data_IF_128512074395
#
_entry.id   IF_128512074395
#
_cell.length_a   1.000
_cell.length_b   1.000
_cell.length_c   1.000
_cell.angle_alpha   90.00
_cell.angle_beta   90.00
_cell.angle_gamma   90.00
#
_symmetry.space_group_name_H-M   'P 1'
#
loop_
_entity.id
_entity.type
_entity.pdbx_description
1 polymer ?
#
# COMPACT_ATOMS: atom_id res chain seq x y z
N UNK A 1 -7.71 -42.67 2.44
CA UNK A 1 -8.89 -43.46 3.26
C UNK A 1 -9.16 -42.89 4.63
N UNK A 2 -8.17 -43.58 5.38
CA UNK A 2 -8.74 -43.45 7.06
C UNK A 2 -8.94 -42.45 7.81
N UNK A 3 -8.44 -41.27 6.85
CA UNK A 3 -8.57 -40.10 7.44
C UNK A 3 -9.61 -39.04 6.72
N UNK A 4 -9.79 -39.85 5.70
CA UNK A 4 -11.28 -38.90 4.98
C UNK A 4 -12.51 -39.62 5.65
N UNK A 5 -12.38 -40.79 6.27
CA UNK A 5 -13.51 -41.56 6.99
C UNK A 5 -13.90 -40.93 8.29
N UNK A 6 -13.26 -40.51 9.24
CA UNK A 6 -13.30 -39.46 10.22
C UNK A 6 -13.53 -38.41 10.02
N UNK A 7 -13.05 -37.54 8.88
CA UNK A 7 -14.08 -36.40 8.28
C UNK A 7 -15.22 -36.02 8.15
N UNK A 8 -15.17 -37.53 7.60
CA UNK A 8 -16.76 -38.14 6.98
C UNK A 8 -17.82 -38.14 8.28
N UNK A 9 -17.26 -38.84 9.37
CA UNK A 9 -18.14 -39.41 10.23
C UNK A 9 -18.37 -38.39 11.49
N UNK A 10 -17.61 -36.92 11.53
CA UNK A 10 -17.71 -35.37 11.88
C UNK A 10 -18.17 -34.60 11.33
N UNK A 11 -18.71 -34.63 9.73
CA UNK A 11 -19.34 -34.32 9.58
C UNK A 11 -21.03 -34.37 9.27
N UNK A 12 -21.02 -35.52 9.15
CA UNK A 12 -22.30 -36.24 9.03
C UNK A 12 -22.75 -37.01 9.92
N UNK A 13 -22.02 -37.37 10.90
CA UNK A 13 -22.63 -38.50 12.37
C UNK A 13 -22.94 -39.63 11.54
N UNK A 14 -23.73 -40.85 12.10
CA UNK A 14 -23.95 -42.05 11.86
C UNK A 14 -24.89 -42.17 10.91
N UNK A 15 -25.29 -40.99 9.80
CA UNK A 15 -26.30 -41.13 8.76
C UNK A 15 -26.07 -40.37 7.62
N UNK A 16 -26.54 -40.49 6.84
CA UNK A 16 -25.92 -39.90 5.40
C UNK A 16 -26.61 -37.69 5.10
N UNK A 17 -26.79 -37.39 6.12
CA UNK A 17 -26.65 -35.84 6.30
C UNK A 17 -25.98 -34.97 7.17
N UNK A 18 -25.42 -34.19 6.65
CA UNK A 18 -24.81 -32.92 7.50
C UNK A 18 -25.29 -32.57 9.04
N UNK A 19 -24.91 -32.54 9.87
CA UNK A 19 -25.10 -32.31 11.13
C UNK A 19 -25.86 -30.82 11.66
N UNK A 20 -25.35 -29.82 10.63
CA UNK A 20 -25.99 -28.92 10.85
C UNK A 20 -27.68 -28.51 10.16
N UNK A 21 -28.14 -29.26 9.45
CA UNK A 21 -29.04 -29.41 9.21
C UNK A 21 -30.22 -30.06 10.03
N UNK A 22 -30.30 -30.69 10.77
CA UNK A 22 -30.94 -31.15 11.88
C UNK A 22 -30.69 -30.09 13.31
N UNK A 23 -29.77 -29.06 13.43
CA UNK A 23 -29.91 -28.48 14.49
C UNK A 23 -31.01 -27.24 13.81
N UNK A 24 -31.28 -27.01 12.62
CA UNK A 24 -32.27 -25.95 12.07
C UNK A 24 -33.65 -26.29 11.66
N UNK A 25 -34.32 -27.83 11.78
CA UNK A 25 -35.01 -28.32 11.89
C UNK A 25 -36.39 -28.78 13.22
N UNK A 26 -35.45 -28.47 14.14
CA UNK A 26 -36.48 -28.60 15.74
C UNK A 26 -37.02 -27.02 15.69
N UNK A 27 -38.08 -26.70 15.29
CA UNK A 27 -39.04 -25.77 15.56
C UNK A 27 -39.48 -26.03 16.34
N UNK A 28 -39.49 -25.07 17.54
CA UNK A 28 -39.94 -25.20 18.64
C UNK A 28 -40.34 -22.77 19.03
N UNK A 29 -41.58 -22.96 18.36
CA UNK A 29 -42.21 -21.50 17.97
C UNK A 29 -43.30 -21.69 19.28
N UNK A 30 -42.74 -20.95 20.30
CA UNK A 30 -43.80 -20.99 20.91
C UNK A 30 -43.77 -20.31 22.59
N UNK A 31 -43.80 -18.82 22.99
CA UNK A 31 -43.54 -18.46 24.52
C UNK A 31 -44.21 -16.66 24.21
N UNK A 32 -45.16 -17.03 24.71
CA UNK A 32 -46.09 -15.55 24.73
C UNK A 32 -45.10 -14.52 25.06
N UNK A 33 -45.34 -12.96 24.24
CA UNK A 33 -44.88 -11.83 24.69
C UNK A 33 -45.68 -10.71 26.12
N UNK A 34 -44.18 -10.93 26.69
CA UNK A 34 -44.62 -9.77 27.97
C UNK A 34 -44.51 -8.10 27.57
N UNK A 35 -45.39 -7.19 28.45
CA UNK A 35 -44.99 -6.04 27.95
C UNK A 35 -44.47 -5.10 28.81
N UNK A 36 -43.73 -4.25 27.74
CA UNK A 36 -42.97 -3.32 28.29
C UNK A 36 -41.28 -3.30 28.23
N UNK A 37 -40.98 -2.00 27.88
CA UNK A 37 -39.61 -1.97 27.42
C UNK A 37 -38.69 -2.54 27.68
N UNK A 38 -37.40 -3.62 27.25
CA UNK A 38 -36.08 -3.86 27.08
C UNK A 38 -35.46 -4.75 25.92
N UNK A 39 -34.78 -4.45 24.94
CA UNK A 39 -34.25 -5.57 23.86
C UNK A 39 -33.48 -5.68 24.64
N UNK A 40 -33.18 -7.30 25.14
CA UNK A 40 -32.07 -7.73 25.33
C UNK A 40 -31.73 -8.69 24.27
N UNK A 41 -30.71 -8.42 23.68
CA UNK A 41 -29.91 -9.38 22.67
C UNK A 41 -28.70 -9.94 24.05
N UNK A 42 -29.41 -11.22 24.50
CA UNK A 42 -28.55 -12.24 25.29
C UNK A 42 -27.34 -12.85 24.72
N UNK A 43 -26.09 -12.61 25.10
CA UNK A 43 -24.88 -12.69 24.54
C UNK A 43 -24.31 -14.53 24.59
N UNK A 44 -25.59 -14.95 24.28
CA UNK A 44 -25.11 -16.71 24.23
C UNK A 44 -25.43 -17.58 22.31
N UNK A 45 -25.53 -16.59 21.51
CA UNK A 45 -26.04 -17.27 20.15
C UNK A 45 -24.95 -16.51 19.09
N UNK A 46 -23.47 -16.07 19.41
CA UNK A 46 -22.60 -16.10 19.00
C UNK A 46 -21.53 -16.36 19.41
N UNK A 47 -20.73 -17.51 19.45
CA UNK A 47 -19.66 -17.50 19.60
C UNK A 47 -19.33 -18.81 19.08
N UNK A 48 -18.84 -18.85 17.87
CA UNK A 48 -18.15 -19.72 17.04
C UNK A 48 -17.39 -18.63 15.51
N UNK A 49 -16.52 -17.90 15.68
CA UNK A 49 -15.96 -17.72 14.74
C UNK A 49 -14.11 -17.71 15.37
N UNK A 50 -13.48 -18.85 15.12
CA UNK A 50 -12.15 -19.03 15.53
C UNK A 50 -11.34 -18.16 15.76
N UNK A 51 -10.16 -17.80 17.08
CA UNK A 51 -9.20 -16.64 16.45
C UNK A 51 -8.39 -18.22 16.93
N UNK A 52 -8.01 -18.89 15.79
CA UNK A 52 -6.75 -19.70 16.21
C UNK A 52 -6.30 -20.23 14.70
N UNK A 53 -5.44 -19.75 14.31
CA UNK A 53 -4.19 -20.25 13.65
C UNK A 53 -2.92 -19.28 14.12
N UNK A 54 -2.54 -20.26 15.25
CA UNK A 54 -1.03 -20.69 14.93
C UNK A 54 -0.40 -22.08 15.36
N UNK A 55 0.98 -22.15 15.04
CA UNK A 55 1.75 -23.39 15.63
C UNK A 55 0.82 -24.43 14.86
N UNK A 56 1.55 -25.01 13.59
CA UNK A 56 1.64 -26.10 12.93
C UNK A 56 3.12 -26.76 13.55
N UNK A 57 3.58 -26.17 14.47
CA UNK A 57 5.07 -26.27 15.51
C UNK A 57 4.58 -27.02 16.87
N UNK A 58 4.71 -28.57 16.72
CA UNK A 58 5.08 -29.47 17.52
C UNK A 58 4.52 -30.80 17.12
N UNK A 59 5.25 -31.40 16.30
CA UNK A 59 5.22 -32.89 15.76
C UNK A 59 5.80 -33.28 16.95
N UNK A 60 5.33 -34.19 17.37
CA UNK A 60 5.95 -35.64 18.34
C UNK A 60 5.96 -35.22 20.06
N UNK A 61 5.41 -34.93 20.72
CA UNK A 61 4.79 -35.63 22.24
C UNK A 61 3.45 -36.32 22.81
N UNK A 62 3.86 -37.19 22.68
CA UNK A 62 2.49 -38.13 23.66
C UNK A 62 2.15 -37.73 25.05
N UNK A 63 1.22 -37.25 24.84
CA UNK A 63 0.51 -37.14 26.23
C UNK A 63 -1.32 -36.98 26.04
N UNK A 64 -1.43 -37.76 26.75
CA UNK A 64 -2.26 -38.28 27.24
C UNK A 64 -3.70 -37.31 27.73
N UNK A 65 -4.65 -37.01 27.10
CA UNK A 65 -5.36 -36.27 27.52
C UNK A 65 -6.49 -36.91 27.99
N UNK A 66 -6.91 -37.30 28.90
CA UNK A 66 -8.26 -37.82 29.91
C UNK A 66 -9.24 -36.47 29.94
N UNK A 67 -10.35 -36.89 28.91
CA UNK A 67 -11.41 -35.91 29.12
C UNK A 67 -12.26 -35.98 30.24
N UNK A 68 -12.52 -35.37 30.50
CA UNK A 68 -13.69 -35.22 32.42
C UNK A 68 -14.57 -34.18 31.59
N UNK A 69 -15.94 -34.84 31.64
CA UNK A 69 -17.05 -33.40 31.63
C UNK A 69 -17.41 -32.42 32.37
N UNK A 70 -16.93 -32.77 33.50
CA UNK A 70 -17.15 -31.67 35.03
C UNK A 70 -16.23 -30.64 34.95
N UNK A 71 -16.95 -29.22 34.69
CA UNK A 71 -16.49 -28.05 35.02
C UNK A 71 -16.06 -27.88 36.46
N UNK A 72 -14.78 -27.26 36.46
CA UNK A 72 -13.90 -27.62 37.65
C UNK A 72 -14.07 -26.17 38.12
N UNK A 73 -14.55 -25.66 39.10
CA UNK A 73 -14.38 -24.04 39.43
C UNK A 73 -13.27 -23.47 40.05
N UNK A 74 -12.57 -22.28 40.07
CA UNK A 74 -11.51 -22.36 40.44
C UNK A 74 -11.09 -21.82 42.09
N UNK A 75 -10.86 -22.64 42.71
CA UNK A 75 -10.45 -22.53 43.88
C UNK A 75 -8.69 -22.88 44.42
N UNK A 76 -8.03 -21.36 44.61
CA UNK A 76 -6.72 -21.52 45.12
C UNK A 76 -5.87 -22.53 45.09
N UNK A 77 -4.92 -22.47 44.27
CA UNK A 77 -3.26 -22.95 44.60
C UNK A 77 -2.69 -21.88 45.08
N UNK A 78 -2.50 -22.04 46.79
CA UNK A 78 -1.55 -21.25 47.43
C UNK A 78 -0.26 -22.34 47.43
N UNK A 79 0.80 -21.87 47.06
CA UNK A 79 2.03 -22.36 47.00
C UNK A 79 2.79 -22.79 46.05
N UNK A 80 3.77 -22.41 45.16
CA UNK A 80 5.31 -22.84 44.85
C UNK A 80 5.78 -21.60 43.59
N UNK A 81 6.68 -21.32 44.43
CA UNK A 81 7.54 -19.95 44.08
C UNK A 81 8.13 -20.14 42.33
N UNK A 82 7.66 -19.37 41.34
CA UNK A 82 8.11 -19.26 40.52
C UNK A 82 7.81 -18.14 39.54
N UNK A 83 8.56 -16.98 39.53
CA UNK A 83 7.96 -15.65 38.64
C UNK A 83 7.43 -15.89 37.35
N UNK A 84 6.16 -15.89 36.87
CA UNK A 84 5.74 -15.62 35.41
C UNK A 84 4.71 -14.20 35.42
N UNK A 85 5.90 -13.54 34.66
CA UNK A 85 5.15 -11.67 34.30
C UNK A 85 3.65 -11.71 34.24
N UNK A 86 3.09 -11.42 34.70
CA UNK A 86 1.71 -10.55 34.52
C UNK A 86 1.26 -10.15 33.07
N UNK A 87 0.19 -10.64 32.30
CA UNK A 87 -0.33 -9.90 31.11
C UNK A 87 -0.70 -9.35 31.74
N UNK A 88 -0.06 -7.90 30.36
CA UNK A 88 -0.40 -5.86 30.90
C UNK A 88 -2.04 -5.96 30.47
N UNK A 89 -2.99 -5.64 31.62
CA UNK A 89 -4.22 -5.09 31.38
C UNK A 89 -3.88 -3.62 31.52
N UNK A 90 -4.45 -2.48 30.29
CA UNK A 90 -4.88 -1.44 30.44
C UNK A 90 -5.80 -1.39 31.45
N UNK A 91 -5.98 -0.82 32.69
CA UNK A 91 -6.97 0.00 33.46
C UNK A 91 -7.70 1.18 32.69
N UNK A 92 -8.77 1.52 32.68
CA UNK A 92 -9.61 2.63 32.58
C UNK A 92 -9.37 3.98 33.78
N UNK A 93 -8.64 4.79 33.36
CA UNK A 93 -8.49 5.19 34.74
C UNK A 93 -10.48 6.22 34.74
N UNK A 94 -10.91 6.24 35.55
CA UNK A 94 -12.19 6.68 36.76
C UNK A 94 -11.44 8.19 37.00
N UNK A 95 -12.20 9.10 37.11
CA UNK A 95 -12.72 10.23 37.74
C UNK A 95 -13.63 10.55 37.26
N UNK A 96 -14.64 10.76 38.47
CA UNK A 96 -15.83 11.35 38.92
C UNK A 96 -16.06 12.78 39.46
N UNK A 97 -16.84 13.63 38.90
CA UNK A 97 -17.68 14.12 39.44
C UNK A 97 -18.19 14.98 39.09
N UNK A 98 -19.62 15.16 38.82
CA UNK A 98 -20.70 16.58 38.35
C UNK A 98 -20.14 17.73 38.86
N UNK A 99 -20.66 18.70 37.40
CA UNK A 99 -21.64 19.85 37.96
C UNK A 99 -22.24 20.62 36.51
N UNK A 100 -23.32 20.99 36.72
CA UNK A 100 -24.31 21.22 35.66
C UNK A 100 -24.01 23.01 35.38
N UNK A 101 -23.79 22.99 33.70
CA UNK A 101 -23.54 24.44 33.48
C UNK A 101 -23.23 24.28 31.63
N UNK A 102 -24.27 24.69 30.97
CA UNK A 102 -23.95 24.76 29.09
C UNK A 102 -22.72 25.36 29.22
N UNK A 103 -21.72 25.03 28.69
CA UNK A 103 -20.55 25.26 28.50
C UNK A 103 -20.05 24.48 27.07
N UNK A 104 -20.00 25.19 25.92
CA UNK A 104 -19.62 24.83 24.41
C UNK A 104 -18.28 23.40 25.16
N UNK A 105 -18.82 22.50 24.31
CA UNK A 105 -17.34 21.79 24.31
C UNK A 105 -16.09 22.05 24.66
N UNK A 106 -15.22 22.24 25.64
CA UNK A 106 -13.77 22.25 25.71
C UNK A 106 -13.37 21.41 25.08
N UNK A 107 -12.02 22.87 24.00
CA UNK A 107 -11.54 21.36 22.96
C UNK A 107 -10.71 20.22 23.59
N UNK A 108 -10.80 18.87 23.30
CA UNK A 108 -9.91 17.89 23.86
C UNK A 108 -8.14 18.49 24.50
N UNK A 109 -7.67 17.81 24.92
CA UNK A 109 -5.95 18.18 25.13
C UNK A 109 -5.66 17.05 24.24
N UNK A 110 -4.58 17.92 22.84
CA UNK A 110 -3.92 16.55 22.22
C UNK A 110 -3.76 17.30 20.78
N UNK A 111 -4.26 18.54 20.39
CA UNK A 111 -4.35 19.01 18.94
C UNK A 111 -2.90 18.77 18.14
N UNK A 112 -2.86 17.63 17.57
CA UNK A 112 -1.41 17.24 16.82
C UNK A 112 -1.10 17.92 15.35
N UNK A 113 -2.65 19.23 15.44
CA UNK A 113 -3.32 18.81 13.69
C UNK A 113 -3.38 20.38 13.77
N UNK A 114 -3.48 21.08 12.85
CA UNK A 114 -4.27 22.23 12.50
C UNK A 114 -5.72 22.02 12.09
N UNK A 115 -6.79 22.94 11.62
CA UNK A 115 -7.00 23.61 10.66
C UNK A 115 -7.55 24.40 10.12
N UNK A 116 -7.19 24.39 8.75
CA UNK A 116 -7.27 25.28 7.82
C UNK A 116 -8.32 25.39 6.68
N UNK A 117 -9.18 27.20 6.50
CA UNK A 117 -9.98 27.17 5.60
C UNK A 117 -9.21 27.88 4.39
N UNK A 118 -9.69 27.11 2.93
CA UNK A 118 -8.85 27.63 2.63
C UNK A 118 -9.96 28.43 1.24
N UNK A 119 -9.74 29.58 0.34
CA UNK A 119 -10.37 30.57 -1.02
C UNK A 119 -11.49 29.56 -0.83
N UNK A 120 -11.27 28.57 -1.56
CA UNK A 120 -12.49 27.16 -1.52
C UNK A 120 -13.10 26.70 -1.13
N UNK A 121 -13.48 27.75 0.04
CA UNK A 121 -14.47 27.46 1.35
C UNK A 121 -14.37 25.88 2.08
N UNK A 122 -13.26 25.09 1.70
CA UNK A 122 -12.46 23.77 2.07
C UNK A 122 -12.00 23.77 3.41
N UNK A 123 -11.88 22.69 4.30
CA UNK A 123 -11.34 23.02 5.60
C UNK A 123 -10.38 21.57 5.66
N UNK A 124 -9.38 21.98 5.33
CA UNK A 124 -7.67 21.15 5.17
C UNK A 124 -7.03 20.62 6.92
N UNK A 125 -6.52 19.84 6.82
CA UNK A 125 -5.70 19.45 7.50
C UNK A 125 -4.18 20.34 7.30
N UNK A 126 -4.14 20.89 8.92
CA UNK A 126 -2.33 21.65 8.24
C UNK A 126 -1.29 21.34 9.50
N UNK A 127 0.02 21.27 8.59
CA UNK A 127 1.30 20.74 9.85
C UNK A 127 1.05 22.15 11.17
N UNK A 128 1.30 21.76 12.21
CA UNK A 128 0.95 22.82 13.78
C UNK A 128 2.20 24.28 13.26
N UNK A 129 3.21 23.82 12.16
CA UNK A 129 3.71 25.16 11.62
C UNK A 129 3.41 25.89 10.95
N UNK A 130 1.93 25.37 10.09
CA UNK A 130 1.21 26.38 9.50
C UNK A 130 2.16 26.18 7.79
N UNK A 131 3.57 25.50 7.36
CA UNK A 131 3.75 25.40 6.77
C UNK A 131 3.40 24.13 5.67
N UNK A 132 2.52 23.23 5.61
CA UNK A 132 2.31 21.97 4.90
C UNK A 132 0.31 22.49 4.65
N UNK A 133 -0.08 22.80 3.52
CA UNK A 133 -1.21 22.15 3.56
C UNK A 133 -1.66 20.74 2.87
N UNK A 134 -1.86 20.39 4.05
CA UNK A 134 -2.17 18.95 3.22
C UNK A 134 -3.92 18.28 3.27
N UNK A 135 -4.34 16.81 3.51
CA UNK A 135 -5.76 16.81 3.38
C UNK A 135 -6.93 17.61 3.89
N UNK A 136 -8.18 17.37 2.72
CA UNK A 136 -9.37 17.47 3.45
C UNK A 136 -9.83 17.41 4.86
N UNK A 137 -10.00 18.18 5.35
CA UNK A 137 -10.31 17.62 7.35
C UNK A 137 -11.74 16.38 6.43
N UNK A 138 -11.78 15.49 7.40
CA UNK A 138 -12.53 14.40 7.63
C UNK A 138 -13.68 14.81 8.33
N UNK A 139 -13.67 15.10 9.66
CA UNK A 139 -14.47 15.89 10.46
C UNK A 139 -15.19 17.05 9.83
N UNK A 140 -15.11 17.61 9.23
CA UNK A 140 -15.31 18.59 8.70
C UNK A 140 -16.29 18.22 7.04
N UNK A 141 -15.78 17.66 6.11
CA UNK A 141 -15.91 17.24 4.92
C UNK A 141 -16.11 15.69 4.45
N UNK A 142 -16.81 15.11 4.61
CA UNK A 142 -17.47 13.11 4.44
C UNK A 142 -16.04 13.03 3.60
N UNK A 143 -15.91 12.05 3.61
CA UNK A 143 -14.89 11.17 2.60
C UNK A 143 -15.42 10.95 1.59
N UNK A 144 -16.53 10.67 1.15
CA UNK A 144 -17.41 10.28 -0.57
C UNK A 144 -17.52 11.70 -0.94
N UNK A 145 -17.61 13.27 -0.21
CA UNK A 145 -17.76 13.95 -1.19
C UNK A 145 -16.29 14.80 -1.32
N UNK A 146 -16.97 15.69 -1.87
CA UNK A 146 -15.70 16.67 -3.06
C UNK A 146 -15.15 15.93 -4.15
N UNK A 147 -13.94 17.12 -4.83
CA UNK A 147 -13.06 16.31 -5.51
C UNK A 147 -12.40 15.27 -5.56
N UNK A 148 -12.08 14.25 -6.21
CA UNK A 148 -11.13 12.99 -6.21
C UNK A 148 -9.70 13.38 -6.89
N UNK A 149 -9.11 14.17 -5.71
CA UNK A 149 -7.71 14.27 -5.73
C UNK A 149 -6.82 13.38 -5.04
N UNK A 150 -5.55 12.52 -5.20
CA UNK A 150 -5.03 11.67 -4.54
C UNK A 150 -5.75 11.88 -2.96
N UNK A 151 -5.47 11.51 -2.38
CA UNK A 151 -5.73 11.49 -0.55
C UNK A 151 -6.71 12.61 -0.19
N UNK A 152 -7.39 12.72 -0.73
CA UNK A 152 -7.82 14.62 -0.70
C UNK A 152 -6.54 15.83 -0.57
N UNK A 153 -5.57 15.83 -1.24
CA UNK A 153 -4.57 16.33 -1.29
C UNK A 153 -5.04 18.00 -2.03
N UNK A 154 -4.85 18.69 -1.79
CA UNK A 154 -4.62 20.21 -2.62
C UNK A 154 -3.82 19.98 -4.11
N UNK A 155 -4.50 20.45 -4.62
CA UNK A 155 -3.97 20.97 -6.25
C UNK A 155 -3.18 22.32 -6.31
N UNK A 156 -2.10 22.27 -7.10
CA UNK A 156 -0.89 23.11 -7.03
C UNK A 156 -1.51 24.92 -7.00
N UNK A 157 -2.82 24.86 -7.62
CA UNK A 157 -3.25 26.61 -7.98
C UNK A 157 -4.00 26.58 -6.59
N UNK A 158 -4.59 25.66 -5.69
CA UNK A 158 -5.16 25.58 -4.44
C UNK A 158 -4.00 26.00 -3.26
N UNK A 159 -3.12 25.32 -3.41
CA UNK A 159 -1.82 25.81 -2.56
C UNK A 159 -0.99 26.71 -2.56
N UNK A 160 -0.89 27.11 -3.95
CA UNK A 160 -0.30 28.94 -4.25
C UNK A 160 -1.14 30.09 -3.83
N UNK A 161 -2.50 29.71 -3.88
CA UNK A 161 -3.39 30.89 -3.02
C UNK A 161 -3.39 30.88 -2.24
N UNK A 162 -3.64 29.62 -1.42
CA UNK A 162 -3.64 29.35 0.08
C UNK A 162 -1.78 29.97 0.79
N UNK A 163 -0.68 30.22 -0.03
CA UNK A 163 0.04 30.70 0.74
C UNK A 163 0.36 32.20 0.19
N UNK A 164 -0.65 32.33 -0.84
CA UNK A 164 -0.25 34.32 -1.36
C UNK A 164 -1.12 34.77 0.15
N UNK A 165 -2.50 33.85 0.39
CA UNK A 165 -3.41 34.64 1.17
C UNK A 165 -2.49 34.48 2.87
N UNK A 166 -1.49 33.71 3.10
CA UNK A 166 -0.84 33.50 4.05
C UNK A 166 0.57 34.84 4.18
N UNK A 167 0.46 35.74 3.10
CA UNK A 167 1.49 36.54 2.70
C UNK A 167 2.78 35.85 2.45
N UNK A 168 3.10 34.63 1.78
CA UNK A 168 4.33 34.18 1.74
C UNK A 168 4.70 34.83 0.25
N UNK A 169 5.36 35.49 0.24
CA UNK A 169 6.16 35.42 -0.95
C UNK A 169 6.46 34.35 -1.83
N UNK A 170 6.45 35.34 -2.99
CA UNK A 170 7.47 34.10 -3.92
C UNK A 170 8.50 33.58 -3.29
N UNK A 171 8.72 31.99 -3.37
CA UNK A 171 10.00 31.47 -2.69
C UNK A 171 11.22 31.90 -3.36
N UNK A 172 11.81 33.20 -3.08
CA UNK A 172 13.02 33.84 -3.63
C UNK A 172 14.32 32.88 -3.41
N UNK A 173 14.59 32.24 -3.70
CA UNK A 173 15.51 31.73 -3.64
C UNK A 173 15.52 29.86 -3.51
N UNK A 174 13.94 29.10 -3.47
CA UNK A 174 13.88 27.82 -3.95
C UNK A 174 13.70 27.32 -5.12
N UNK A 175 14.65 26.39 -5.69
CA UNK A 175 14.47 25.78 -6.56
C UNK A 175 12.97 25.08 -7.24
N UNK A 176 12.57 24.22 -6.09
CA UNK A 176 11.11 23.55 -6.23
C UNK A 176 9.99 24.10 -5.39
N UNK A 177 8.41 24.58 -5.30
CA UNK A 177 7.91 25.03 -4.86
C UNK A 177 6.81 23.42 -3.74
N UNK A 178 7.25 22.53 -4.30
CA UNK A 178 6.78 21.44 -3.42
C UNK A 178 8.28 20.37 -3.31
N UNK A 179 7.52 19.42 -2.38
CA UNK A 179 8.13 18.40 -2.01
C UNK A 179 7.80 17.38 -2.86
N UNK A 180 6.59 16.64 -3.12
CA UNK A 180 6.46 15.46 -3.83
C UNK A 180 5.08 15.95 -4.83
N UNK A 181 5.11 15.82 -6.09
CA UNK A 181 3.94 15.94 -7.03
C UNK A 181 3.21 14.56 -7.06
N UNK A 182 2.26 14.62 -7.00
CA UNK A 182 1.28 13.19 -7.53
C UNK A 182 0.74 13.61 -9.06
N UNK A 183 0.83 12.73 -9.95
CA UNK A 183 0.28 12.90 -11.42
C UNK A 183 0.14 11.29 -11.66
N UNK A 184 -1.12 11.97 -12.67
CA UNK A 184 -1.79 10.52 -12.79
C UNK A 184 -1.20 10.23 -14.30
N UNK A 185 -1.01 9.55 -15.20
CA UNK A 185 -0.57 8.27 -16.60
C UNK A 185 -1.37 7.47 -16.86
N UNK A 186 -2.68 8.50 -17.34
CA UNK A 186 -3.90 6.86 -17.87
C UNK A 186 -3.65 6.74 -19.12
N UNK A 187 -2.72 5.65 -19.16
CA UNK A 187 -2.48 5.29 -20.92
C UNK A 187 -2.37 3.70 -20.40
N UNK A 188 -2.49 2.85 -21.44
CA UNK A 188 -2.39 1.49 -21.59
C UNK A 188 -2.42 0.96 -22.76
N UNK A 189 -1.21 1.82 -23.86
CA UNK A 189 -1.81 1.43 -25.22
C UNK A 189 -0.12 0.33 -25.40
N UNK A 190 0.87 0.02 -24.47
CA UNK A 190 1.79 -0.62 -24.30
C UNK A 190 1.48 -2.31 -24.22
N UNK A 191 -0.10 -2.65 -23.00
CA UNK A 191 0.06 -3.45 -22.93
C UNK A 191 -0.42 -5.01 -23.86
N UNK A 192 -0.03 -6.00 -23.49
CA UNK A 192 0.01 -6.78 -25.22
C UNK A 192 -1.31 -7.73 -24.30
N UNK A 193 -2.09 -7.90 -23.47
CA UNK A 193 -2.98 -8.87 -22.50
C UNK A 193 -4.13 -7.81 -22.42
N UNK A 194 -4.62 -7.65 -21.37
CA UNK A 194 -6.03 -7.17 -21.07
C UNK A 194 -5.93 -5.42 -20.70
N UNK A 195 -6.04 -4.61 -21.29
CA UNK A 195 -6.17 -3.34 -21.66
C UNK A 195 -7.20 -2.54 -20.43
N UNK A 196 -7.44 -1.20 -19.79
CA UNK A 196 -8.08 -0.88 -18.77
C UNK A 196 -6.99 -0.10 -17.90
N UNK A 197 -5.93 -0.14 -17.94
CA UNK A 197 -4.85 0.46 -17.09
C UNK A 197 -5.05 2.01 -17.05
N UNK A 198 -5.15 2.65 -18.19
CA UNK A 198 -5.80 4.20 -18.99
C UNK A 198 -6.85 4.39 -17.72
N UNK A 199 -7.53 3.54 -16.56
CA UNK A 199 -8.67 3.95 -15.56
C UNK A 199 -8.10 4.08 -14.42
N UNK A 200 -6.83 3.58 -14.79
CA UNK A 200 -6.50 3.42 -13.18
C UNK A 200 -5.72 4.29 -12.01
N UNK A 201 -5.72 5.43 -12.94
CA UNK A 201 -5.11 6.84 -12.15
C UNK A 201 -6.43 7.76 -10.88
N UNK A 202 -7.54 6.98 -11.97
CA UNK A 202 -8.90 7.58 -11.40
C UNK A 202 -9.34 7.00 -10.41
N UNK A 203 -8.83 5.60 -10.09
CA UNK A 203 -9.59 4.44 -10.00
C UNK A 203 -8.95 4.30 -7.91
N UNK A 204 -7.67 4.68 -8.11
CA UNK A 204 -6.17 5.28 -7.24
C UNK A 204 -6.95 6.09 -6.16
N UNK A 205 -7.13 7.61 -7.02
CA UNK A 205 -7.60 8.21 -6.31
C UNK A 205 -8.84 8.08 -5.78
N UNK A 206 -9.85 7.89 -6.18
CA UNK A 206 -11.61 7.29 -5.51
C UNK A 206 -10.87 6.30 -4.22
N UNK A 207 -10.39 5.56 -4.36
CA UNK A 207 -10.08 4.49 -2.92
C UNK A 207 -9.22 5.21 -2.53
N UNK A 208 -8.06 6.19 -2.75
CA UNK A 208 -7.17 6.87 -2.12
C UNK A 208 -8.30 7.91 -0.75
N UNK A 209 -9.52 8.13 -0.40
CA UNK A 209 -10.17 8.69 0.10
C UNK A 209 -10.51 8.43 1.65
N UNK A 210 -9.97 6.93 2.01
CA UNK A 210 -9.74 6.15 3.60
C UNK A 210 -8.33 6.69 3.63
N UNK A 211 -7.40 7.22 3.53
CA UNK A 211 -6.30 7.33 3.59
C UNK A 211 -6.28 8.62 5.11
N UNK A 212 -5.70 8.05 6.25
CA UNK A 212 -5.36 8.92 7.59
C UNK A 212 -4.16 9.49 6.80
N UNK A 213 -3.90 10.96 8.12
CA UNK A 213 -3.02 11.36 7.89
C UNK A 213 -1.98 10.81 8.93
N UNK A 214 -2.13 9.79 10.07
CA UNK A 214 -1.40 8.95 11.15
C UNK A 214 -1.15 7.56 10.61
N UNK A 215 0.29 7.29 10.03
CA UNK A 215 0.60 5.91 10.11
C UNK A 215 1.01 4.63 11.34
N UNK A 216 0.01 4.22 11.84
CA UNK A 216 -0.06 3.21 12.90
C UNK A 216 1.67 2.57 13.12
N UNK A 217 2.09 2.17 11.87
CA UNK A 217 3.20 1.03 11.73
C UNK A 217 4.40 2.04 11.76
N UNK A 218 4.43 2.91 11.25
CA UNK A 218 5.75 4.02 11.27
C UNK A 218 5.70 4.99 12.28
N UNK A 219 4.48 5.32 12.89
CA UNK A 219 4.49 6.48 13.55
C UNK A 219 4.18 8.03 12.58
N UNK A 220 4.60 7.72 11.82
CA UNK A 220 4.34 9.07 10.77
C UNK A 220 3.75 9.90 10.16
N UNK A 221 3.79 10.93 9.73
CA UNK A 221 2.55 11.85 9.25
C UNK A 221 3.08 12.39 7.98
N UNK A 222 3.25 11.41 7.14
CA UNK A 222 3.70 11.66 5.75
C UNK A 222 3.40 12.96 4.64
N UNK A 223 1.91 13.24 4.99
CA UNK A 223 1.18 14.30 4.18
C UNK A 223 1.43 15.66 4.45
N UNK A 224 1.67 15.42 6.11
CA UNK A 224 2.24 16.67 6.85
C UNK A 224 3.22 17.14 7.42
N UNK A 225 4.16 16.61 7.23
CA UNK A 225 6.19 16.47 7.15
C UNK A 225 6.48 17.13 6.25
N UNK A 226 6.01 16.90 4.79
CA UNK A 226 6.49 17.48 3.65
C UNK A 226 5.37 18.30 3.00
N UNK A 227 4.90 18.91 1.87
CA UNK A 227 4.24 20.11 1.32
C UNK A 227 4.69 18.87 -0.39
N UNK A 228 2.74 18.05 -0.41
CA UNK A 228 2.69 16.92 -1.42
C UNK A 228 1.13 17.62 -2.03
N UNK A 229 1.27 17.68 -3.62
CA UNK A 229 0.08 18.24 -4.10
C UNK A 229 -0.17 17.10 -5.27
N UNK A 230 -1.70 16.91 -5.55
CA UNK A 230 -1.61 16.47 -6.73
C UNK A 230 -1.92 17.40 -8.27
N UNK A 231 -0.91 17.01 -9.15
CA UNK A 231 -1.37 17.67 -10.30
C UNK A 231 -2.03 17.54 -10.93
N UNK A 232 -2.94 16.15 -11.09
CA UNK A 232 -3.82 16.05 -12.33
C UNK A 232 -2.98 14.74 -13.37
N UNK A 233 -3.36 14.52 -14.26
CA UNK A 233 -3.11 14.14 -15.13
C UNK A 233 -2.40 14.64 -16.69
N UNK A 234 -1.25 13.80 -16.99
CA UNK A 234 -0.75 14.09 -18.13
C UNK A 234 -1.84 13.41 -19.70
N UNK A 235 -1.90 14.23 -20.49
CA UNK A 235 -3.05 14.55 -21.37
C UNK A 235 -1.80 13.80 -22.68
N UNK A 236 -1.42 12.57 -22.36
CA UNK A 236 -1.04 10.90 -22.78
C UNK A 236 -2.02 11.14 -24.12
N UNK A 237 -1.36 10.79 -25.23
CA UNK A 237 -2.55 9.96 -26.53
C UNK A 237 -2.53 8.67 -26.19
N UNK A 238 -4.08 8.15 -26.78
CA UNK A 238 -4.24 7.37 -26.32
C UNK A 238 -4.06 6.27 -28.02
N UNK A 239 -3.11 7.12 -28.87
CA UNK A 239 -2.90 6.38 -30.45
C UNK A 239 -1.31 6.66 -30.25
N UNK A 240 -0.84 5.35 -30.53
CA UNK A 240 0.96 5.47 -30.74
C UNK A 240 1.52 5.55 -28.94
N UNK A 241 2.77 4.71 -29.14
CA UNK A 241 3.32 4.54 -28.00
C UNK A 241 4.35 5.56 -27.84
N UNK A 242 5.25 5.68 -29.08
CA UNK A 242 6.00 6.95 -29.24
C UNK A 242 5.91 7.71 -29.07
N UNK A 243 4.71 8.61 -29.46
CA UNK A 243 3.85 10.02 -29.43
C UNK A 243 3.50 9.98 -27.91
N UNK A 244 2.75 8.79 -26.90
CA UNK A 244 2.44 8.89 -25.62
C UNK A 244 3.86 9.06 -24.74
N UNK A 245 5.03 8.25 -24.85
CA UNK A 245 6.21 7.98 -24.25
C UNK A 245 6.49 9.75 -24.37
N UNK A 246 6.82 10.76 -25.50
CA UNK A 246 7.64 11.61 -25.78
C UNK A 246 6.66 12.93 -25.12
N UNK A 247 5.38 12.32 -24.46
CA UNK A 247 4.49 13.64 -23.90
C UNK A 247 4.44 12.99 -22.37
N UNK A 248 4.40 12.13 -22.03
CA UNK A 248 4.69 11.49 -20.49
C UNK A 248 5.85 12.23 -20.35
N UNK A 249 7.02 12.05 -20.95
CA UNK A 249 8.55 12.58 -20.73
C UNK A 249 8.40 14.06 -20.42
N UNK A 250 8.06 14.49 -21.10
CA UNK A 250 8.21 16.31 -21.41
C UNK A 250 6.84 16.55 -20.24
N UNK A 251 6.14 15.80 -19.90
CA UNK A 251 4.97 16.01 -18.52
C UNK A 251 5.98 15.78 -17.42
N UNK A 252 6.78 14.88 -17.19
CA UNK A 252 7.66 14.71 -15.97
C UNK A 252 9.04 15.62 -15.64
N UNK A 253 9.38 16.01 -17.16
CA UNK A 253 10.11 16.79 -16.84
C UNK A 253 9.60 18.47 -16.42
N UNK A 254 8.46 18.73 -16.74
CA UNK A 254 8.21 20.25 -16.39
C UNK A 254 7.49 19.99 -14.63
N UNK A 255 7.45 18.63 -14.05
CA UNK A 255 6.60 18.31 -13.00
C UNK A 255 8.03 18.31 -12.00
N UNK A 256 8.89 17.71 -12.46
CA UNK A 256 10.53 18.05 -11.69
C UNK A 256 10.99 19.68 -11.70
N UNK A 257 10.39 19.92 -12.44
CA UNK A 257 10.80 21.87 -12.05
C UNK A 257 9.69 22.43 -11.15
N UNK A 258 8.91 21.38 -10.71
CA UNK A 258 7.83 22.59 -9.83
C UNK A 258 8.35 21.50 -8.15
N UNK A 259 8.21 20.46 -8.71
CA UNK A 259 8.94 19.28 -6.93
C UNK A 259 10.02 18.77 -6.87
N UNK A 260 10.59 18.23 -6.07
CA UNK A 260 11.78 18.17 -5.69
C UNK A 260 11.63 16.42 -5.87
N UNK A 261 10.38 15.93 -6.25
CA UNK A 261 10.50 14.06 -6.75
C UNK A 261 9.05 13.97 -7.38
N UNK A 262 8.74 13.32 -7.99
CA UNK A 262 7.54 12.45 -8.80
C UNK A 262 6.81 11.21 -8.42
N UNK A 263 5.94 11.35 -7.82
CA UNK A 263 5.16 9.46 -7.86
C UNK A 263 3.95 9.69 -8.49
N UNK A 264 3.65 8.60 -9.97
CA UNK A 264 2.71 8.62 -10.83
C UNK A 264 2.32 7.30 -10.19
N UNK A 265 0.93 7.87 -11.13
CA UNK A 265 -0.35 7.05 -10.41
C UNK A 265 -0.27 6.43 -12.01
N UNK A 266 -0.35 5.28 -11.73
CA UNK A 266 -0.21 4.82 -14.04
C UNK A 266 -1.19 4.14 -14.41
N UNK A 267 -0.88 4.27 -15.10
CA UNK A 267 -1.99 3.19 -16.58
C UNK A 267 -0.66 1.60 -16.61
N UNK A 268 -0.34 1.13 -17.55
CA UNK A 268 0.67 0.33 -18.34
C UNK A 268 2.07 0.52 -18.06
N UNK A 269 2.72 0.15 -17.61
CA UNK A 269 3.80 -0.39 -17.17
C UNK A 269 5.42 0.75 -18.23
N UNK A 270 4.80 0.69 -19.19
CA UNK A 270 5.32 1.30 -20.44
C UNK A 270 5.84 3.01 -19.83
N UNK A 271 5.06 3.73 -19.05
CA UNK A 271 5.29 5.03 -18.71
C UNK A 271 6.41 5.10 -17.78
N UNK A 272 6.74 3.91 -17.04
CA UNK A 272 8.11 3.97 -15.73
C UNK A 272 8.91 4.23 -16.95
N UNK A 273 9.86 4.25 -18.38
CA UNK A 273 10.72 4.48 -19.42
C UNK A 273 10.36 6.37 -19.10
N UNK A 274 10.11 6.90 -19.45
CA UNK A 274 10.08 8.48 -19.81
C UNK A 274 10.56 8.85 -18.04
N UNK A 275 9.14 8.51 -17.42
CA UNK A 275 9.53 8.62 -15.50
C UNK A 275 11.03 8.96 -15.21
N UNK A 276 11.68 7.32 -15.54
CA UNK A 276 12.90 7.13 -15.27
C UNK A 276 14.40 8.04 -15.87
N UNK A 277 13.58 7.88 -17.15
CA UNK A 277 14.52 8.75 -18.33
C UNK A 277 14.51 10.62 -17.61
N UNK A 278 13.49 10.94 -17.50
CA UNK A 278 13.53 11.95 -16.54
C UNK A 278 13.93 12.52 -15.39
N UNK A 279 14.30 11.18 -14.51
CA UNK A 279 14.73 11.22 -13.05
C UNK A 279 16.21 10.86 -13.19
N UNK A 280 16.26 10.43 -14.69
CA UNK A 280 17.98 10.43 -14.59
C UNK A 280 18.75 11.39 -15.01
N UNK A 281 17.85 12.39 -15.84
CA UNK A 281 18.81 13.78 -16.30
C UNK A 281 18.32 14.78 -15.20
N UNK A 282 17.54 14.31 -14.47
CA UNK A 282 17.93 15.44 -12.73
C UNK A 282 18.88 14.76 -11.73
N UNK A 283 18.87 13.47 -11.71
CA UNK A 283 19.62 13.38 -10.74
C UNK A 283 20.89 12.35 -11.07
N UNK A 284 20.89 12.34 -12.56
CA UNK A 284 22.01 10.93 -12.61
C UNK A 284 21.54 9.59 -12.68
N UNK A 285 21.87 8.48 -13.06
CA UNK A 285 21.78 7.43 -13.18
C UNK A 285 21.33 6.51 -12.15
N UNK A 286 19.89 6.20 -12.14
CA UNK A 286 19.17 5.52 -10.85
C UNK A 286 19.67 4.00 -10.84
N UNK A 287 19.55 3.98 -9.29
CA UNK A 287 19.06 2.62 -9.05
C UNK A 287 18.03 1.94 -9.16
N UNK A 288 17.24 1.07 -9.78
CA UNK A 288 15.87 0.32 -9.73
C UNK A 288 15.88 -0.37 -9.09
N UNK A 289 14.86 -0.12 -8.16
CA UNK A 289 13.95 -0.77 -7.42
C UNK A 289 12.97 -1.68 -7.65
N UNK A 290 12.36 -2.72 -8.33
CA UNK A 290 11.50 -2.73 -9.19
C UNK A 290 10.59 -4.13 -8.30
N UNK A 291 9.15 -3.82 -8.05
CA UNK A 291 8.60 -4.56 -7.59
C UNK A 291 7.35 -5.16 -8.85
N UNK A 292 7.59 -6.16 -9.37
CA UNK A 292 6.63 -7.15 -10.41
C UNK A 292 6.59 -8.85 -10.18
N UNK A 293 5.65 -9.43 -11.22
CA UNK A 293 5.58 -10.75 -11.50
C UNK A 293 6.89 -11.09 -12.44
N UNK A 294 6.97 -10.17 -13.40
CA UNK A 294 7.80 -10.02 -15.05
C UNK A 294 9.28 -9.41 -14.49
N UNK A 295 10.46 -9.35 -15.52
CA UNK A 295 11.47 -8.89 -15.85
C UNK A 295 11.30 -7.67 -16.46
N UNK A 296 10.32 -7.28 -17.32
CA UNK A 296 10.04 -6.03 -17.56
C UNK A 296 11.55 -5.34 -18.61
N UNK A 297 12.53 -6.65 -18.85
CA UNK A 297 13.18 -6.50 -19.63
C UNK A 297 13.83 -7.08 -21.47
N UNK A 298 12.05 -7.55 -21.72
CA UNK A 298 12.18 -8.50 -22.89
C UNK A 298 12.61 -7.54 -24.60
N UNK A 299 12.99 -7.99 -24.71
CA UNK A 299 13.23 -7.66 -26.28
C UNK A 299 12.11 -6.86 -27.21
N UNK A 300 12.08 -6.41 -28.04
CA UNK A 300 10.90 -5.64 -28.78
C UNK A 300 10.11 -6.72 -29.69
N UNK A 301 8.93 -6.46 -29.58
CA UNK A 301 7.86 -7.54 -30.37
C UNK A 301 6.90 -6.40 -30.60
N UNK A 302 6.44 -6.77 -32.04
CA UNK A 302 5.43 -6.09 -33.27
C UNK A 302 6.04 -4.33 -33.34
N UNK A 303 6.62 -4.37 -33.59
CA UNK A 303 7.85 -3.34 -33.89
C UNK A 303 7.68 -2.18 -33.28
N UNK A 304 7.48 -2.84 -31.95
CA UNK A 304 7.64 -1.71 -30.62
C UNK A 304 8.40 -2.05 -29.54
N UNK A 305 9.39 -1.16 -29.49
CA UNK A 305 11.16 -0.91 -28.81
C UNK A 305 10.15 -0.71 -27.86
N UNK A 306 9.15 0.12 -27.10
CA UNK A 306 8.91 0.16 -25.67
C UNK A 306 7.48 -0.51 -25.34
N UNK A 307 7.31 -1.40 -24.70
CA UNK A 307 5.97 -2.11 -24.51
C UNK A 307 6.15 -2.16 -23.35
N UNK A 308 4.41 -2.88 -22.45
CA UNK A 308 4.80 -2.77 -20.80
C UNK A 308 5.95 -3.64 -19.85
N UNK A 309 6.18 -4.69 -21.36
CA UNK A 309 7.20 -5.34 -20.62
C UNK A 309 8.34 -5.10 -21.27
N UNK A 310 9.11 -4.53 -21.58
CA UNK A 310 10.46 -3.81 -22.29
C UNK A 310 10.97 -2.45 -21.59
N UNK A 311 10.10 -1.83 -20.84
CA UNK A 311 10.89 -0.64 -20.64
C UNK A 311 12.12 -0.36 -19.63
N UNK A 312 12.45 -1.18 -18.61
CA UNK A 312 13.45 -1.24 -18.19
C UNK A 312 14.74 -1.96 -19.18
N UNK A 313 14.55 -2.52 -20.33
CA UNK A 313 15.51 -2.55 -21.04
C UNK A 313 15.80 -1.34 -21.78
N UNK A 314 14.72 -0.85 -22.47
CA UNK A 314 15.30 0.36 -23.05
C UNK A 314 15.99 1.32 -21.81
N UNK A 315 15.60 1.64 -20.87
CA UNK A 315 16.31 2.48 -19.49
C UNK A 315 17.87 1.44 -19.30
N UNK A 316 18.30 0.77 -19.66
CA UNK A 316 19.93 0.17 -19.48
C UNK A 316 19.87 0.38 -21.02
N UNK A 317 19.47 0.00 -22.19
CA UNK A 317 19.84 0.77 -23.42
C UNK A 317 20.42 1.85 -23.80
N UNK A 318 20.39 3.25 -23.13
CA UNK A 318 20.22 4.29 -22.93
C UNK A 318 20.83 5.05 -21.19
N UNK A 319 21.58 3.70 -20.79
CA UNK A 319 22.37 4.24 -19.74
C UNK A 319 22.05 5.21 -18.28
N UNK A 320 20.24 4.98 -18.45
CA UNK A 320 19.91 5.36 -17.46
C UNK A 320 19.63 5.33 -15.86
N UNK A 321 20.08 3.57 -16.16
CA UNK A 321 20.62 2.80 -14.92
C UNK A 321 21.92 2.91 -13.76
N UNK A 322 22.15 3.19 -13.25
CA UNK A 322 23.37 2.81 -11.89
C UNK A 322 23.82 1.30 -12.14
N UNK A 323 24.37 1.16 -12.41
CA UNK A 323 25.41 -0.30 -12.65
C UNK A 323 25.57 -1.22 -11.25
N UNK A 324 24.98 -2.19 -11.47
CA UNK A 324 25.16 -3.16 -10.48
C UNK A 324 24.24 -3.28 -9.26
N UNK A 325 23.35 -2.11 -9.45
CA UNK A 325 22.74 -1.53 -7.97
C UNK A 325 20.92 -2.12 -7.93
N UNK A 326 20.62 -2.05 -9.31
CA UNK A 326 19.11 -2.59 -9.92
C UNK A 326 18.86 -4.04 -9.27
N UNK A 327 17.68 -4.14 -8.70
CA UNK A 327 17.15 -5.55 -8.20
C UNK A 327 14.93 -5.56 -8.78
N UNK A 328 14.84 -6.28 -9.50
CA UNK A 328 14.24 -6.98 -9.55
C UNK A 328 13.37 -7.94 -8.44
N UNK A 329 12.17 -7.82 -7.77
CA UNK A 329 11.56 -8.40 -6.55
C UNK A 329 10.09 -9.19 -6.80
N UNK A 330 9.91 -10.19 -6.71
CA UNK A 330 8.56 -10.80 -6.85
C UNK A 330 8.35 -11.76 -8.06
N UNK A 331 9.46 -11.81 -9.14
CA UNK A 331 9.25 -12.31 -10.12
C UNK A 331 8.94 -14.12 -10.07
N UNK A 332 8.27 -14.27 -10.91
CA UNK A 332 7.58 -15.65 -10.88
C UNK A 332 7.04 -16.09 -11.74
N UNK A 333 6.36 -17.48 -12.08
CA UNK A 333 5.66 -18.05 -13.07
C UNK A 333 6.28 -18.55 -14.34
N UNK A 334 6.25 -18.55 -15.36
CA UNK A 334 6.36 -19.15 -16.43
C UNK A 334 7.12 -17.80 -17.18
N UNK A 335 8.28 -17.87 -17.77
CA UNK A 335 8.81 -16.99 -19.07
C UNK A 335 9.17 -18.10 -20.49
N UNK A 336 9.92 -17.29 -20.92
CA UNK A 336 9.65 -17.54 -22.47
C UNK A 336 10.80 -18.89 -22.38
N UNK A 337 12.08 -18.14 -21.61
CA UNK A 337 13.04 -19.25 -20.71
C UNK A 337 14.23 -19.06 -20.05
N UNK A 338 15.06 -19.99 -19.61
CA UNK A 338 16.33 -19.42 -19.26
C UNK A 338 17.51 -18.16 -19.16
N UNK A 339 17.23 -17.90 -20.49
CA UNK A 339 17.89 -16.47 -21.10
C UNK A 339 16.93 -15.21 -20.70
N UNK A 340 16.33 -15.35 -20.38
CA UNK A 340 15.68 -14.35 -20.11
C UNK A 340 16.30 -13.46 -18.99
N UNK A 341 16.29 -14.28 -17.63
CA UNK A 341 16.83 -14.37 -16.26
C UNK A 341 18.43 -14.17 -16.59
N UNK A 342 19.10 -14.72 -17.98
CA UNK A 342 20.73 -14.28 -17.83
C UNK A 342 21.16 -12.99 -18.92
N UNK A 343 19.69 -12.76 -19.54
CA UNK A 343 20.06 -11.50 -19.87
C UNK A 343 19.95 -10.12 -19.12
N UNK A 344 18.94 -9.85 -18.57
CA UNK A 344 18.94 -9.52 -17.15
C UNK A 344 19.66 -9.43 -15.68
N UNK A 345 20.50 -10.19 -15.49
CA UNK A 345 21.44 -10.57 -15.05
C UNK A 345 22.75 -9.77 -15.35
N UNK A 346 23.32 -10.10 -16.99
CA UNK A 346 24.29 -9.18 -17.97
C UNK A 346 23.58 -8.02 -17.64
N UNK A 347 22.89 -7.27 -17.54
CA UNK A 347 22.53 -5.64 -17.91
C UNK A 347 22.65 -5.27 -16.23
N UNK A 348 22.93 -6.27 -15.45
CA UNK A 348 23.43 -5.73 -14.14
C UNK A 348 22.34 -5.72 -12.93
N UNK A 349 20.91 -6.46 -13.40
CA UNK A 349 19.68 -6.79 -12.51
C UNK A 349 19.90 -7.51 -11.55
N UNK A 350 19.58 -7.61 -10.10
CA UNK A 350 19.54 -8.89 -9.83
C UNK A 350 17.85 -9.07 -9.47
N UNK A 351 17.78 -10.52 -9.22
CA UNK A 351 16.34 -11.16 -9.32
C UNK A 351 15.96 -11.53 -7.95
N UNK A 352 15.03 -11.11 -7.10
CA UNK A 352 14.63 -12.31 -6.18
C UNK A 352 13.35 -12.23 -6.44
N UNK A 353 13.13 -13.89 -6.15
CA UNK A 353 11.32 -14.47 -7.26
C UNK A 353 10.95 -14.29 -5.82
N UNK A 354 9.58 -14.45 -5.99
CA UNK A 354 8.35 -14.42 -5.45
C UNK A 354 8.64 -15.62 -3.67
N UNK A 355 9.32 -16.69 -4.46
CA UNK A 355 10.01 -17.73 -3.70
C UNK A 355 10.54 -17.53 -2.95
N UNK A 356 11.70 -16.81 -3.25
CA UNK A 356 13.21 -16.14 -2.27
C UNK A 356 12.34 -15.28 -0.96
N UNK A 357 11.46 -14.79 -1.69
CA UNK A 357 10.83 -13.55 -0.47
C UNK A 357 10.14 -14.67 0.27
N UNK A 358 9.23 -15.75 0.22
CA UNK A 358 8.74 -16.35 0.65
C UNK A 358 9.25 -17.23 1.43
N UNK A 359 10.64 -18.17 0.94
CA UNK A 359 11.56 -19.00 1.68
C UNK A 359 12.31 -17.53 2.94
N UNK A 360 13.01 -17.10 2.47
CA UNK A 360 13.89 -16.12 3.27
C UNK A 360 13.55 -15.22 3.77
N UNK A 361 12.38 -14.81 3.80
CA UNK A 361 11.55 -13.92 4.42
C UNK A 361 11.99 -12.71 4.01
N UNK A 362 11.01 -11.43 4.55
CA UNK A 362 11.32 -10.10 3.70
C UNK A 362 12.65 -9.20 4.35
N UNK A 363 12.79 -9.20 5.71
CA UNK A 363 13.75 -8.69 6.36
C UNK A 363 15.50 -9.46 5.68
N UNK A 364 15.51 -10.57 5.33
CA UNK A 364 16.61 -10.84 4.54
C UNK A 364 16.70 -10.33 2.93
N UNK A 365 15.59 -10.37 2.08
CA UNK A 365 15.22 -10.03 0.76
C UNK A 365 15.53 -8.66 0.60
N UNK A 366 15.20 -7.62 1.79
CA UNK A 366 15.22 -5.90 2.05
C UNK A 366 17.21 -5.77 2.06
N UNK A 367 17.59 -6.81 3.15
CA UNK A 367 19.31 -6.59 3.04
C UNK A 367 19.70 -7.07 1.52
N UNK A 368 19.11 -7.92 0.60
CA UNK A 368 20.15 -7.52 -0.66
C UNK A 368 19.84 -6.67 -1.10
N UNK A 369 18.61 -6.18 -1.58
CA UNK A 369 18.08 -4.64 -2.21
C UNK A 369 19.26 -3.60 -1.42
N UNK A 370 19.75 -3.66 -0.10
CA UNK A 370 20.76 -2.62 0.35
C UNK A 370 21.63 -2.83 0.11
N UNK A 371 22.42 -3.89 -0.26
CA UNK A 371 23.99 -4.64 -0.13
C UNK A 371 23.82 -4.26 -2.01
N UNK A 372 22.96 -4.38 -2.78
CA UNK A 372 22.58 -4.20 -4.47
C UNK A 372 23.01 -2.83 -4.63
N UNK A 373 22.28 -1.66 -3.86
CA UNK A 373 22.20 0.09 -3.80
C UNK A 373 23.93 0.24 -3.14
N UNK A 374 24.66 -0.17 -2.48
CA UNK A 374 25.75 -0.41 -2.04
C UNK A 374 26.71 -0.44 -3.46
N UNK A 375 26.68 -1.19 -4.08
CA UNK A 375 27.67 -1.76 -4.89
C UNK A 375 27.66 -0.54 -6.22
N UNK A 376 26.26 0.36 -6.39
CA UNK A 376 26.38 1.71 -7.18
C UNK A 376 26.57 2.96 -6.39
N UNK A 377 27.20 2.68 -4.95
CA UNK A 377 27.85 3.97 -4.63
C UNK A 377 27.42 4.21 -3.33
N UNK A 378 26.06 3.44 -2.72
CA UNK A 378 25.45 3.32 -1.42
C UNK A 378 24.75 4.95 -1.20
N UNK A 379 24.88 6.02 -2.22
CA UNK A 379 24.25 6.98 -2.07
C UNK A 379 23.26 7.60 -3.49
N UNK A 380 23.54 6.25 -4.63
CA UNK A 380 23.04 6.52 -5.75
C UNK A 380 21.72 6.70 -5.58
N UNK A 381 20.53 7.52 -6.46
CA UNK A 381 19.38 8.22 -6.35
C UNK A 381 18.71 6.95 -6.80
N UNK A 382 18.06 6.39 -5.87
CA UNK A 382 16.88 5.30 -6.11
C UNK A 382 15.70 5.91 -6.86
N UNK A 383 15.03 4.92 -8.02
CA UNK A 383 13.92 4.69 -8.19
C UNK A 383 13.35 3.54 -7.89
N UNK A 384 11.85 3.71 -7.71
CA UNK A 384 11.00 2.62 -6.73
C UNK A 384 10.01 2.83 -7.60
N UNK A 385 9.31 1.45 -8.19
CA UNK A 385 8.77 1.11 -9.81
C UNK A 385 7.81 -0.37 -9.10
N UNK A 386 6.85 -0.20 -8.44
CA UNK A 386 5.89 -0.92 -8.12
C UNK A 386 4.66 -1.34 -9.13
N UNK A 387 5.23 -2.30 -9.75
CA UNK A 387 4.06 -3.30 -10.69
C UNK A 387 2.44 -3.62 -9.85
N UNK A 388 1.58 -3.77 -9.34
CA UNK A 388 0.45 -4.19 -8.53
C UNK A 388 0.47 -5.62 -8.63
N UNK A 389 1.13 -6.42 -9.98
CA UNK A 389 0.80 -7.70 -10.06
C UNK A 389 1.82 -8.42 -9.55
N UNK A 390 2.89 -7.82 -8.81
CA UNK A 390 3.46 -8.03 -7.60
C UNK A 390 3.27 -9.41 -6.44
N UNK A 391 1.71 -8.14 -6.27
CA UNK A 391 0.41 -9.08 -5.68
C UNK A 391 -0.22 -10.06 -5.59
N UNK A 392 -0.75 -10.89 -4.41
CA UNK A 392 -1.06 -12.25 -5.56
C UNK A 392 -2.55 -12.18 -6.29
N UNK A 393 -3.18 -12.44 -6.98
CA UNK A 393 -4.59 -12.29 -7.66
C UNK A 393 -5.29 -12.43 -6.76
N UNK A 394 -5.20 -12.81 -5.27
CA UNK A 394 -6.15 -12.79 -4.27
C UNK A 394 -5.78 -11.25 -3.35
N UNK A 395 -4.89 -10.84 -3.75
CA UNK A 395 -4.87 -9.29 -2.87
C UNK A 395 -5.36 -8.10 -4.07
N UNK A 396 -4.18 -8.34 -5.34
CA UNK A 396 -4.34 -7.48 -6.78
C UNK A 396 -4.77 -8.03 -7.77
N UNK A 397 -6.86 -8.66 -7.70
CA UNK A 397 -6.68 -9.09 -9.10
C UNK A 397 -7.20 -8.34 -10.26
N UNK A 398 -7.13 -6.76 -9.74
CA UNK A 398 -7.28 -5.95 -10.69
C UNK A 398 -6.50 -5.31 -11.76
N UNK A 399 -5.73 -6.11 -12.55
CA UNK A 399 -4.37 -5.93 -13.28
C UNK A 399 -4.34 -6.72 -14.65
N UNK A 400 -3.58 -6.30 -15.34
CA UNK A 400 -3.48 -7.15 -16.87
C UNK A 400 -3.29 -8.45 -17.02
N UNK A 401 -1.59 -8.86 -16.09
CA UNK A 401 -1.09 -9.80 -17.10
C UNK A 401 -0.87 -10.49 -15.12
N UNK A 402 -2.38 -11.01 -14.65
CA UNK A 402 -2.35 -11.80 -13.27
C UNK A 402 -1.32 -13.20 -13.11
N UNK A 403 -0.48 -13.18 -12.48
CA UNK A 403 0.48 -14.67 -11.82
C UNK A 403 0.25 -14.72 -10.75
N UNK A 404 -0.33 -16.18 -10.27
CA UNK A 404 -0.53 -16.46 -9.03
C UNK A 404 0.88 -16.93 -8.28
N UNK A 405 0.66 -17.02 -6.98
CA UNK A 405 1.89 -16.86 -6.09
C UNK A 405 2.27 -16.11 -5.54
N UNK A 406 2.13 -15.00 -5.77
CA UNK A 406 2.11 -13.73 -5.55
C UNK A 406 2.57 -13.18 -3.94
N UNK A 407 3.34 -12.21 -4.04
CA UNK A 407 3.54 -11.39 -2.26
C UNK A 407 2.19 -11.19 -1.95
N UNK A 408 2.26 -11.43 -0.30
CA UNK A 408 0.90 -11.04 0.22
C UNK A 408 1.00 -9.01 1.05
N UNK A 409 -0.45 -8.82 0.71
CA UNK A 409 0.29 -7.42 1.34
C UNK A 409 1.31 -6.56 2.26
N UNK A 410 0.93 -7.86 3.30
CA UNK A 410 1.95 -7.53 4.81
C UNK A 410 3.04 -7.89 4.23
N UNK A 411 3.41 -8.87 3.31
CA UNK A 411 4.88 -8.63 3.08
C UNK A 411 5.46 -7.71 2.31
N UNK A 412 4.67 -7.35 1.37
CA UNK A 412 5.23 -5.85 0.53
C UNK A 412 5.03 -4.72 0.83
N UNK A 413 4.39 -4.24 2.38
CA UNK A 413 4.25 -3.03 2.94
C UNK A 413 5.32 -3.36 3.98
N UNK A 414 5.88 -4.06 4.39
CA UNK A 414 7.38 -4.79 5.01
C UNK A 414 8.29 -4.33 4.35
N UNK A 415 8.30 -4.84 3.15
CA UNK A 415 9.44 -5.14 1.89
C UNK A 415 9.89 -3.18 1.87
N UNK A 416 8.48 -2.73 1.78
CA UNK A 416 8.59 -1.37 1.36
C UNK A 416 9.29 -0.46 2.14
N UNK A 417 8.87 -0.67 3.59
CA UNK A 417 9.32 0.18 4.46
C UNK A 417 10.75 -0.29 5.25
N UNK A 418 10.92 -1.63 4.31
CA UNK A 418 12.60 -1.78 4.68
C UNK A 418 13.27 -1.57 4.37
N UNK A 419 12.76 -0.37 3.02
CA UNK A 419 14.03 0.23 2.30
C UNK A 419 13.95 1.80 3.18
N UNK A 420 13.49 2.69 3.83
CA UNK A 420 13.71 3.32 4.25
C UNK A 420 15.43 3.81 4.43
N UNK A 421 15.43 5.04 4.39
CA UNK A 421 16.92 5.95 4.25
C UNK A 421 17.77 5.89 3.38
N UNK A 422 16.89 5.25 1.88
CA UNK A 422 17.26 4.94 0.59
C UNK A 422 17.11 6.28 -0.29
N UNK A 423 17.80 6.87 -0.70
CA UNK A 423 17.71 8.30 -1.54
C UNK A 423 16.95 8.06 -2.32
N UNK A 424 15.32 7.81 -2.13
CA UNK A 424 14.34 7.78 -3.65
C UNK A 424 13.68 9.12 -4.38
N UNK A 425 14.44 9.20 -5.54
CA UNK A 425 14.27 10.66 -6.10
C UNK A 425 12.82 10.37 -6.88
N UNK A 426 12.10 9.46 -7.35
CA UNK A 426 10.99 9.23 -7.98
C UNK A 426 10.28 7.83 -7.72
N UNK A 427 8.96 7.44 -7.61
CA UNK A 427 8.49 6.49 -8.07
C UNK A 427 6.81 6.12 -8.55
N UNK A 428 6.77 5.07 -8.92
CA UNK A 428 5.60 4.95 -9.43
C UNK A 428 4.66 3.54 -9.27
N UNK A 429 3.06 3.48 -9.01
CA UNK A 429 2.42 2.34 -8.77
C UNK A 429 2.01 2.38 -10.12
N UNK A 430 2.04 0.91 -10.72
CA UNK A 430 1.58 0.70 -12.24
C UNK A 430 0.15 -0.31 -12.49
N UNK A 431 -0.08 -0.73 -13.57
CA UNK A 431 -1.10 -1.99 -13.73
C UNK A 431 -2.29 -1.80 -13.21
N UNK A 432 -2.64 -1.20 -12.31
CA UNK A 432 -4.10 -0.88 -11.60
C UNK A 432 -5.24 -0.88 -13.07
N UNK A 433 -6.11 -2.23 -12.99
CA UNK A 433 -7.14 -2.17 -14.27
C UNK A 433 -8.25 -2.01 -13.78
N UNK A 434 -9.28 -1.35 -13.23
CA UNK A 434 -10.23 -1.29 -13.06
C UNK A 434 -11.37 -2.36 -13.52
N UNK A 435 -11.64 -2.63 -14.60
CA UNK A 435 -12.06 -3.39 -15.22
C UNK A 435 -12.09 -4.82 -14.35
N UNK A 436 -10.97 -5.04 -14.15
CA UNK A 436 -10.71 -6.84 -13.49
C UNK A 436 -10.96 -6.58 -11.79
N UNK A 437 -11.01 -5.22 -11.38
CA UNK A 437 -11.11 -5.08 -9.62
C UNK A 437 -12.13 -5.41 -9.45
N UNK A 438 -11.73 -5.87 -7.96
CA UNK A 438 -13.40 -6.61 -7.25
C UNK A 438 -13.30 -5.48 -6.06
N UNK A 439 -14.43 -5.03 -5.71
CA UNK A 439 -14.88 -4.07 -5.00
C UNK A 439 -14.37 -2.83 -4.52
N UNK A 440 -13.03 -2.50 -5.65
CA UNK A 440 -11.91 -1.74 -5.64
C UNK A 440 -10.76 -1.80 -4.69
N UNK A 441 -10.20 -3.49 -4.83
CA UNK A 441 -9.25 -3.64 -3.39
C UNK A 441 -7.99 -3.49 -4.20
N UNK A 442 -7.79 -3.71 -5.55
CA UNK A 442 -6.80 -3.48 -6.08
C UNK A 442 -6.13 -1.92 -6.05
N UNK A 443 -7.19 -1.06 -6.19
CA UNK A 443 -6.98 0.36 -6.43
C UNK A 443 -6.72 0.80 -4.71
N UNK A 444 -7.38 0.18 -3.83
CA UNK A 444 -6.76 0.88 -2.28
C UNK A 444 -5.39 0.09 -2.12
N UNK A 445 -4.95 -1.48 -2.48
CA UNK A 445 -3.84 -1.44 -2.36
C UNK A 445 -3.06 -0.62 -2.65
N UNK A 446 -2.87 0.02 -3.94
CA UNK A 446 -2.22 1.25 -4.89
C UNK A 446 -2.66 1.68 -3.72
N UNK A 447 -3.21 3.02 -3.58
CA UNK A 447 -3.26 3.93 -2.73
C UNK A 447 -2.85 3.85 -0.95
N UNK A 448 -2.94 2.61 -0.54
CA UNK A 448 -1.84 2.27 0.60
C UNK A 448 -0.41 2.31 0.48
N UNK A 449 0.17 1.92 -0.87
CA UNK A 449 1.38 1.31 -1.14
C UNK A 449 1.86 2.74 -1.65
N UNK A 450 1.28 3.66 -2.19
CA UNK A 450 1.56 5.25 -2.58
C UNK A 450 1.63 5.89 -1.15
N UNK A 451 1.18 5.68 -0.83
CA UNK A 451 1.30 6.55 0.51
C UNK A 451 2.73 5.87 1.89
N UNK A 452 2.99 4.77 1.43
CA UNK A 452 4.65 4.51 2.31
C UNK A 452 5.79 4.82 1.30
N UNK A 453 5.25 4.99 -0.43
CA UNK A 453 6.53 5.58 -0.81
C UNK A 453 6.32 6.98 -0.56
N UNK A 454 5.36 7.88 -0.13
CA UNK A 454 5.74 9.25 0.15
C UNK A 454 6.26 9.15 1.68
N UNK A 455 5.85 8.16 2.62
CA UNK A 455 6.77 8.04 3.84
C UNK A 455 8.07 7.89 3.45
N UNK A 456 8.44 6.98 2.74
CA UNK A 456 10.06 6.68 2.84
C UNK A 456 10.66 7.75 2.08
N UNK A 457 10.14 8.92 1.42
CA UNK A 457 10.76 10.17 0.74
C UNK A 457 10.46 11.33 1.44
N UNK A 458 10.30 11.40 2.97
CA UNK A 458 9.65 11.86 3.80
C UNK A 458 11.32 11.69 4.76
N UNK A 459 11.65 10.46 5.12
CA UNK A 459 12.62 9.78 5.74
C UNK A 459 14.24 9.98 5.16
N UNK A 460 13.96 10.31 3.81
CA UNK A 460 15.29 10.46 3.15
C UNK A 460 15.72 12.44 3.57
N UNK A 461 14.54 13.10 4.06
CA UNK A 461 14.92 14.76 3.99
C UNK A 461 16.33 14.84 5.02
N UNK A 462 16.84 14.27 5.87
CA UNK A 462 17.09 14.35 6.94
C UNK A 462 18.95 14.04 6.20
N UNK A 463 19.20 13.59 4.99
CA UNK A 463 20.32 13.29 4.75
C UNK A 463 21.01 13.80 3.45
N UNK A 464 19.96 14.53 2.77
CA UNK A 464 20.29 15.37 1.66
C UNK A 464 20.82 16.77 1.82
N UNK A 465 20.69 17.61 3.01
CA UNK A 465 20.79 19.03 3.28
C UNK A 465 22.25 18.48 4.42
#
# INVERSE_FOLDING_TARGET
MRRLERIAAHVHGNGEKPLWVDLMDSGIDRVERPRGGACRCTADKWRFVCRCFPCLEHVGRAHDFDWSPELVPPTSCSGATGQLRQPYVLAPLATASGDSGKRLPAQPPGEELRAERTAAGLTRLASLDGRVLGMVSPSAHPRFTGIATFARLPQLEELRAWRLAKGWQALEGREEEVDIAIMGVPFDSGCSFRPGARFGPEAIRANSRLIRPYMIATGQRPLLEQQVVDVGDVDATPFGIDRAQEQILQACREKLKLARRLVLLGGDHTLSYPAIKAAAEKFGPVVLIHFDSHLDTFPPIFDQDVWHGSPFRKCWEEDLLAKDGSTHIGIRATTYSEHDFRESEAMGMATLTAEDVFERGVKECVQVVRDRHKLAGGNAPVYLSIDIDVLDPSVAPGTGTPEFGGLLAMQLLQFVRGLKGLPIVGADVVEVAPAYDHAGITAMAAASIILEEIALMSSSMEEII
#
